data_IF_938886872329
#
_entry.id   IF_938886872329
#
_cell.length_a   1.000
_cell.length_b   1.000
_cell.length_c   1.000
_cell.angle_alpha   90.00
_cell.angle_beta   90.00
_cell.angle_gamma   90.00
#
_symmetry.space_group_name_H-M   'P 1'
#
loop_
_entity.id
_entity.type
_entity.pdbx_description
1 polymer ?
#
# COMPACT_ATOMS: atom_id res chain seq x y z
N UNK A 1 -24.59 -9.53 -16.86
CA UNK A 1 -23.31 -8.89 -17.37
C UNK A 1 -22.35 -9.79 -16.15
N UNK A 2 -21.13 -10.26 -16.76
CA UNK A 2 -20.06 -11.39 -16.73
C UNK A 2 -19.50 -11.12 -15.59
N UNK A 3 -19.34 -11.27 -14.10
CA UNK A 3 -18.87 -11.72 -13.10
C UNK A 3 -17.45 -12.31 -13.56
N UNK A 4 -16.07 -11.59 -13.46
CA UNK A 4 -14.49 -12.04 -13.98
C UNK A 4 -14.06 -12.15 -12.57
N UNK A 5 -14.47 -13.48 -11.98
CA UNK A 5 -13.71 -14.41 -10.69
C UNK A 5 -11.97 -14.47 -11.47
N UNK A 6 -11.38 -13.98 -11.17
CA UNK A 6 -9.82 -13.79 -11.39
C UNK A 6 -9.91 -15.09 -10.40
N UNK A 7 -9.80 -16.11 -11.09
CA UNK A 7 -8.94 -17.20 -10.56
C UNK A 7 -7.81 -17.36 -11.10
N UNK A 8 -6.83 -17.55 -9.77
CA UNK A 8 -5.57 -17.65 -9.56
C UNK A 8 -5.17 -18.54 -10.80
N UNK A 9 -4.66 -18.58 -11.56
CA UNK A 9 -4.58 -19.73 -12.76
C UNK A 9 -2.86 -19.97 -12.02
N UNK A 10 -2.63 -21.24 -11.58
CA UNK A 10 -1.58 -21.71 -11.20
C UNK A 10 -1.66 -22.32 -12.71
N UNK A 11 -0.37 -21.91 -13.37
CA UNK A 11 -0.09 -22.75 -14.72
C UNK A 11 0.64 -24.26 -14.26
N UNK A 12 -0.48 -25.30 -14.23
CA UNK A 12 0.12 -26.78 -14.41
C UNK A 12 1.03 -27.39 -15.14
N UNK A 13 2.52 -27.33 -15.58
CA UNK A 13 3.01 -28.16 -15.79
C UNK A 13 2.60 -29.55 -16.13
N UNK A 14 1.98 -30.95 -16.83
CA UNK A 14 1.71 -31.65 -16.55
C UNK A 14 2.97 -32.70 -16.61
N UNK A 15 3.28 -32.85 -15.28
CA UNK A 15 4.02 -34.51 -15.20
C UNK A 15 3.43 -35.45 -15.05
N UNK A 16 3.04 -36.47 -15.04
CA UNK A 16 2.66 -38.19 -14.32
C UNK A 16 3.30 -38.08 -13.15
N UNK A 17 3.05 -38.31 -11.98
CA UNK A 17 3.44 -38.94 -11.11
C UNK A 17 4.73 -38.95 -9.94
N UNK A 18 3.34 -38.30 -8.32
CA UNK A 18 3.46 -38.48 -7.21
C UNK A 18 4.52 -37.40 -6.75
N UNK A 19 3.92 -36.93 -5.63
CA UNK A 19 4.62 -35.71 -5.00
C UNK A 19 3.86 -34.64 -4.76
N UNK A 20 2.90 -33.61 -3.99
CA UNK A 20 2.97 -32.10 -3.90
C UNK A 20 3.90 -31.76 -3.35
N UNK A 21 5.17 -31.68 -4.09
CA UNK A 21 6.38 -31.25 -3.70
C UNK A 21 6.28 -29.31 -4.08
N UNK A 22 6.10 -28.29 -3.34
CA UNK A 22 6.41 -26.84 -3.16
C UNK A 22 7.49 -26.62 -4.63
N UNK A 23 6.87 -26.78 -5.36
CA UNK A 23 7.73 -26.64 -7.09
C UNK A 23 8.67 -25.64 -7.40
N UNK A 24 8.33 -24.63 -5.92
CA UNK A 24 10.06 -23.23 -6.23
C UNK A 24 11.16 -24.26 -5.57
N UNK A 25 11.28 -25.26 -5.12
CA UNK A 25 12.73 -26.01 -3.96
C UNK A 25 13.13 -26.46 -5.54
N UNK A 26 13.17 -26.97 -6.35
CA UNK A 26 13.49 -27.46 -7.64
C UNK A 26 13.93 -26.64 -8.39
N UNK A 27 13.88 -25.05 -8.46
CA UNK A 27 14.10 -24.08 -9.07
C UNK A 27 15.76 -24.00 -9.20
N UNK A 28 16.49 -23.60 -9.85
CA UNK A 28 17.76 -22.91 -9.90
C UNK A 28 17.58 -21.17 -9.48
N UNK A 29 18.81 -21.00 -8.63
CA UNK A 29 19.07 -20.05 -8.26
C UNK A 29 18.86 -18.76 -9.08
N UNK A 30 18.74 -18.74 -10.80
CA UNK A 30 18.68 -18.39 -12.03
C UNK A 30 17.39 -18.05 -12.47
N UNK A 31 16.34 -19.27 -12.15
CA UNK A 31 15.40 -19.34 -12.52
C UNK A 31 14.14 -18.62 -11.68
N UNK A 32 14.54 -18.76 -9.90
CA UNK A 32 13.99 -18.00 -9.08
C UNK A 32 14.15 -16.58 -9.57
N UNK A 33 15.17 -16.37 -9.56
CA UNK A 33 15.64 -14.84 -10.11
C UNK A 33 14.41 -14.04 -11.19
N UNK A 34 14.85 -14.59 -12.20
CA UNK A 34 14.22 -14.51 -13.15
C UNK A 34 12.08 -14.56 -12.65
N UNK A 35 11.42 -15.18 -12.58
CA UNK A 35 10.54 -15.74 -12.14
C UNK A 35 10.04 -14.35 -10.72
N UNK A 36 11.13 -14.29 -9.88
CA UNK A 36 10.68 -12.56 -9.21
C UNK A 36 10.50 -11.49 -9.44
N UNK A 37 11.35 -11.54 -10.69
CA UNK A 37 11.31 -10.33 -12.00
C UNK A 37 10.56 -10.27 -12.27
N UNK A 38 9.72 -11.18 -13.32
CA UNK A 38 9.14 -11.27 -13.80
C UNK A 38 7.19 -10.87 -12.78
N UNK A 39 7.11 -11.17 -11.56
CA UNK A 39 6.30 -11.08 -10.74
C UNK A 39 6.60 -9.73 -10.27
N UNK A 40 7.32 -9.21 -10.31
CA UNK A 40 7.72 -7.74 -10.09
C UNK A 40 7.08 -6.93 -11.10
N UNK A 41 7.66 -7.21 -12.13
CA UNK A 41 6.89 -6.09 -13.61
C UNK A 41 5.50 -6.47 -13.45
N UNK A 42 4.49 -7.62 -13.32
CA UNK A 42 3.42 -7.48 -13.33
C UNK A 42 2.90 -6.89 -12.04
N UNK A 43 3.13 -7.16 -11.01
CA UNK A 43 2.70 -6.77 -9.84
C UNK A 43 2.87 -4.71 -9.90
N UNK A 44 3.92 -4.56 -10.58
CA UNK A 44 3.76 -3.18 -10.90
C UNK A 44 2.93 -2.55 -12.17
N UNK A 45 2.76 -3.64 -12.81
CA UNK A 45 1.60 -2.59 -13.86
C UNK A 45 -0.30 -2.97 -12.72
N UNK A 46 -0.18 -3.96 -11.63
CA UNK A 46 -1.41 -3.76 -11.12
C UNK A 46 -1.07 -2.37 -10.33
N UNK A 47 -0.15 -2.30 -9.55
CA UNK A 47 -0.02 -1.05 -8.76
C UNK A 47 -0.16 0.30 -9.56
N UNK A 48 0.41 0.26 -10.71
CA UNK A 48 0.02 1.68 -11.11
C UNK A 48 -1.03 2.06 -12.09
N UNK A 49 -1.96 0.76 -11.68
CA UNK A 49 -3.36 0.64 -12.50
C UNK A 49 -4.86 1.09 -11.61
N UNK A 50 -4.15 0.63 -10.08
CA UNK A 50 -4.98 0.75 -8.88
C UNK A 50 -4.48 2.24 -8.24
N UNK A 51 -3.39 3.17 -8.44
CA UNK A 51 -2.84 4.19 -8.21
C UNK A 51 -3.65 5.59 -8.92
N UNK A 52 -3.58 4.86 -10.68
CA UNK A 52 -4.06 5.77 -11.63
C UNK A 52 -6.16 5.81 -11.12
N UNK A 53 -6.67 4.72 -10.98
CA UNK A 53 -7.69 4.30 -10.81
C UNK A 53 -7.91 5.29 -9.43
N UNK A 54 -6.83 5.41 -8.24
CA UNK A 54 -7.16 6.02 -6.91
C UNK A 54 -7.79 5.19 -5.95
N UNK A 55 -7.47 3.47 -6.16
CA UNK A 55 -8.28 3.07 -5.41
C UNK A 55 -7.00 1.73 -4.93
N UNK A 56 -6.57 2.19 -3.89
CA UNK A 56 -5.42 1.46 -3.28
C UNK A 56 -5.60 2.07 -1.66
N UNK A 57 -5.12 0.69 -0.80
CA UNK A 57 -4.40 0.81 0.23
C UNK A 57 -3.49 1.12 0.77
N UNK A 58 -2.79 1.46 1.43
CA UNK A 58 -1.38 1.46 2.16
C UNK A 58 -1.54 0.87 3.70
N UNK A 59 -1.32 -0.67 4.04
CA UNK A 59 -1.50 -1.73 5.02
C UNK A 59 -0.35 -1.27 5.72
N UNK A 60 -0.12 -0.52 6.50
CA UNK A 60 0.90 -0.11 7.79
C UNK A 60 0.91 -1.44 8.66
N UNK A 61 2.40 -1.56 8.53
CA UNK A 61 3.07 -2.70 9.53
C UNK A 61 3.98 -1.87 10.66
N UNK A 62 4.29 -0.82 10.27
CA UNK A 62 5.32 0.04 11.08
C UNK A 62 5.02 1.59 10.78
N UNK A 63 4.86 2.39 12.27
CA UNK A 63 5.13 3.44 11.68
C UNK A 63 5.75 4.37 12.85
N UNK A 64 6.26 5.51 11.89
CA UNK A 64 7.44 6.12 12.67
C UNK A 64 7.46 7.64 13.21
N UNK A 65 7.96 8.21 13.88
CA UNK A 65 7.66 9.79 14.12
C UNK A 65 8.77 10.81 13.17
N UNK A 66 8.50 11.85 13.50
CA UNK A 66 9.71 12.68 12.91
C UNK A 66 11.21 12.81 13.46
N UNK A 67 11.18 12.18 14.30
CA UNK A 67 12.38 11.66 15.70
C UNK A 67 12.98 10.56 15.04
N UNK A 68 12.22 10.10 14.70
CA UNK A 68 12.46 7.92 14.32
C UNK A 68 12.38 7.01 15.18
N UNK A 69 11.29 7.18 15.64
CA UNK A 69 11.30 6.16 16.89
C UNK A 69 9.91 6.13 15.83
N UNK A 70 9.98 4.29 15.84
CA UNK A 70 9.08 3.75 15.21
C UNK A 70 8.97 2.33 16.05
N UNK A 71 7.27 2.16 15.75
CA UNK A 71 6.53 1.25 16.61
C UNK A 71 6.04 0.12 15.32
N UNK A 72 5.79 -0.95 15.58
CA UNK A 72 4.96 -2.28 14.70
C UNK A 72 3.67 -1.55 15.24
N UNK A 73 3.28 -1.94 14.04
CA UNK A 73 1.45 -1.94 13.96
C UNK A 73 0.69 -2.94 13.14
N UNK A 74 -1.11 -2.63 13.86
CA UNK A 74 -1.51 -3.33 12.61
C UNK A 74 -2.07 -2.41 11.84
N UNK A 75 -2.17 -3.26 10.18
CA UNK A 75 -2.88 -2.27 9.67
C UNK A 75 -4.87 -2.13 9.56
N UNK A 76 -4.58 -3.06 10.09
CA UNK A 76 -6.76 -2.91 10.27
C UNK A 76 -6.82 -1.60 11.09
N UNK A 77 -5.92 -0.69 12.10
CA UNK A 77 -5.49 0.36 12.51
C UNK A 77 -5.07 1.39 12.44
N UNK A 78 -3.81 0.84 10.88
CA UNK A 78 -2.92 1.84 10.65
C UNK A 78 -3.02 1.91 9.39
N UNK A 79 -3.52 2.92 8.28
CA UNK A 79 -3.52 2.68 6.94
C UNK A 79 -3.63 3.99 6.04
N UNK A 80 -3.25 4.14 5.10
CA UNK A 80 -3.75 5.02 4.26
C UNK A 80 -4.61 4.70 2.69
N UNK A 81 -5.84 4.86 3.03
CA UNK A 81 -6.62 4.16 1.95
C UNK A 81 -6.81 5.61 1.08
N UNK A 82 -7.13 5.94 -0.60
CA UNK A 82 -8.11 5.99 -1.05
C UNK A 82 -8.64 5.39 -2.13
N UNK A 83 -9.79 6.06 -1.98
CA UNK A 83 -11.04 5.58 -2.90
C UNK A 83 -11.79 6.55 -3.79
N UNK A 84 -10.83 6.76 -5.13
CA UNK A 84 -11.83 8.22 -6.05
C UNK A 84 -11.09 9.29 -5.46
N UNK A 85 -12.01 10.19 -4.65
CA UNK A 85 -11.38 11.30 -4.67
C UNK A 85 -11.15 11.64 -2.72
N UNK A 86 -12.00 10.20 -2.35
CA UNK A 86 -11.31 10.46 -1.06
C UNK A 86 -10.30 9.54 -0.23
N UNK A 87 -9.42 10.37 0.46
CA UNK A 87 -8.68 9.82 1.21
C UNK A 87 -9.34 9.37 2.65
N UNK A 88 -8.72 8.19 3.43
CA UNK A 88 -8.76 7.75 4.43
C UNK A 88 -7.07 7.69 5.35
N UNK A 89 -6.62 8.51 6.32
CA UNK A 89 -5.31 8.30 6.92
C UNK A 89 -5.72 8.03 8.45
N UNK A 90 -5.73 6.37 8.60
CA UNK A 90 -5.97 6.43 9.90
C UNK A 90 -4.50 6.18 10.72
N UNK A 91 -4.87 6.31 12.13
CA UNK A 91 -3.48 6.45 13.05
C UNK A 91 -4.06 5.93 14.66
N UNK A 92 -3.94 4.68 15.26
CA UNK A 92 -4.19 4.05 16.28
C UNK A 92 -3.31 3.97 16.60
N UNK A 93 -2.68 4.72 17.80
CA UNK A 93 -1.70 4.54 18.78
C UNK A 93 -1.96 5.58 20.25
N UNK A 94 -1.52 5.18 21.30
CA UNK A 94 -1.87 5.83 22.73
C UNK A 94 -0.38 5.99 22.65
N UNK A 95 0.64 5.30 22.54
CA UNK A 95 2.47 6.00 22.62
C UNK A 95 2.84 6.90 22.15
N UNK A 96 2.24 7.46 21.29
CA UNK A 96 2.48 8.46 20.70
C UNK A 96 1.38 10.41 21.15
N UNK A 97 1.18 9.58 22.38
CA UNK A 97 0.27 10.82 23.31
C UNK A 97 1.46 11.68 23.91
N UNK A 98 1.63 12.25 23.26
CA UNK A 98 3.29 13.75 23.70
C UNK A 98 3.10 14.77 22.30
N UNK A 99 2.52 14.31 21.23
CA UNK A 99 2.21 15.29 20.14
C UNK A 99 1.09 15.83 19.92
N UNK A 100 0.78 16.58 20.63
CA UNK A 100 -0.87 17.66 21.05
C UNK A 100 -2.48 16.72 21.03
N UNK A 101 -2.09 15.78 21.33
CA UNK A 101 -3.87 14.93 21.56
C UNK A 101 -3.82 14.27 20.45
N UNK A 102 -2.98 14.05 19.09
CA UNK A 102 -3.23 12.89 18.30
C UNK A 102 -3.40 11.74 18.49
N UNK A 103 -4.15 11.37 19.21
CA UNK A 103 -4.62 10.06 19.61
C UNK A 103 -6.16 9.61 19.04
N UNK A 104 -5.76 8.25 18.11
CA UNK A 104 -6.67 7.94 16.99
C UNK A 104 -7.37 8.87 16.04
N UNK A 105 -6.31 9.12 14.69
CA UNK A 105 -6.54 10.15 13.84
C UNK A 105 -7.86 8.98 12.80
N UNK A 106 -8.52 9.30 12.01
CA UNK A 106 -9.01 9.08 11.10
C UNK A 106 -10.04 10.55 10.87
N UNK A 107 -9.22 10.33 9.18
CA UNK A 107 -9.46 11.68 8.21
C UNK A 107 -10.67 11.05 7.25
N UNK A 108 -11.86 11.73 6.87
CA UNK A 108 -12.23 11.70 5.75
C UNK A 108 -12.41 13.01 4.48
N UNK A 109 -11.39 13.04 3.70
CA UNK A 109 -11.01 14.10 3.12
C UNK A 109 -10.85 14.15 1.70
N UNK A 110 -10.84 14.80 1.21
CA UNK A 110 -10.72 15.45 -0.31
C UNK A 110 -9.28 15.71 -0.76
N UNK A 111 -8.71 14.57 -1.68
CA UNK A 111 -7.64 14.50 -2.03
C UNK A 111 -7.30 15.96 -3.26
N UNK A 112 -6.26 16.46 -2.91
CA UNK A 112 -5.76 17.61 -3.94
C UNK A 112 -4.31 16.83 -4.48
N UNK A 113 -4.12 17.67 -5.72
CA UNK A 113 -2.98 17.70 -6.00
C UNK A 113 -1.82 16.47 -6.52
N UNK A 114 -2.43 15.55 -7.22
CA UNK A 114 -2.26 13.98 -6.92
C UNK A 114 -1.75 13.19 -8.45
N UNK A 115 -0.29 13.49 -8.27
CA UNK A 115 0.97 13.37 -9.14
C UNK A 115 1.60 12.04 -9.23
N UNK A 116 1.22 11.06 -9.97
CA UNK A 116 2.37 9.71 -9.88
C UNK A 116 3.23 9.69 -10.45
N UNK A 117 4.71 9.13 -10.32
CA UNK A 117 6.09 9.05 -11.10
C UNK A 117 6.70 8.18 -11.21
N UNK A 118 6.25 7.25 -12.01
CA UNK A 118 6.67 5.94 -12.25
C UNK A 118 8.34 5.60 -12.23
N UNK A 119 8.61 4.78 -12.11
CA UNK A 119 10.46 4.48 -11.91
C UNK A 119 10.05 4.25 -13.53
N UNK A 120 11.78 4.36 -14.25
CA UNK A 120 12.27 4.31 -15.42
C UNK A 120 11.96 3.06 -15.62
N UNK A 121 12.55 1.92 -14.91
CA UNK A 121 12.24 0.54 -15.48
C UNK A 121 11.17 -0.33 -15.02
N UNK A 122 11.00 -1.17 -15.79
CA UNK A 122 9.70 -2.10 -15.24
C UNK A 122 9.82 -2.75 -14.24
N UNK A 123 10.68 -3.50 -13.41
CA UNK A 123 10.55 -3.31 -12.17
C UNK A 123 11.04 -2.04 -10.91
N UNK A 124 10.93 -1.70 -11.29
CA UNK A 124 11.21 -0.18 -10.59
C UNK A 124 10.13 0.08 -9.47
N UNK A 125 10.21 1.29 -9.03
CA UNK A 125 8.99 1.61 -7.85
C UNK A 125 8.38 2.89 -8.59
N UNK A 126 7.21 3.58 -7.63
CA UNK A 126 6.62 4.20 -8.35
C UNK A 126 6.36 5.27 -6.98
N UNK A 127 6.61 6.48 -6.84
CA UNK A 127 6.47 7.61 -6.33
C UNK A 127 5.05 8.22 -6.57
N UNK A 128 4.46 8.57 -5.42
CA UNK A 128 3.07 9.30 -5.59
C UNK A 128 3.58 10.56 -4.50
N UNK A 129 3.04 11.63 -5.27
CA UNK A 129 2.63 13.16 -4.18
C UNK A 129 1.21 13.31 -4.34
N UNK A 130 0.36 13.67 -3.18
CA UNK A 130 -0.76 14.24 -3.26
C UNK A 130 -0.85 14.80 -1.94
N UNK A 131 -2.05 15.97 -1.82
CA UNK A 131 -2.67 16.50 -1.12
C UNK A 131 -4.31 15.94 -0.29
N UNK A 132 -4.08 15.85 1.22
CA UNK A 132 -5.24 15.45 1.87
C UNK A 132 -5.86 17.00 2.50
N UNK A 133 -6.94 17.53 2.41
CA UNK A 133 -8.25 18.36 2.80
C UNK A 133 -8.46 18.29 3.73
N UNK A 134 -8.50 18.57 5.10
CA UNK A 134 -9.24 18.22 5.67
C UNK A 134 -10.06 19.25 6.79
N UNK A 135 -10.88 18.91 8.10
CA UNK A 135 -11.46 19.85 8.30
C UNK A 135 -10.58 19.65 10.16
N UNK A 136 -9.97 18.76 10.03
CA UNK A 136 -9.25 18.32 11.43
C UNK A 136 -7.78 18.15 11.15
N UNK A 137 -7.06 18.34 9.94
CA UNK A 137 -6.01 18.50 9.64
C UNK A 137 -5.29 19.63 8.95
N UNK A 138 -5.91 19.68 8.33
CA UNK A 138 -5.53 20.91 7.95
C UNK A 138 -5.10 20.92 6.22
N UNK A 139 -4.47 21.38 5.89
CA UNK A 139 -3.83 20.59 4.48
C UNK A 139 -2.62 19.97 4.93
N UNK A 140 -2.63 19.01 4.55
CA UNK A 140 -1.54 17.88 4.54
C UNK A 140 -0.82 17.45 3.24
N UNK A 141 -0.22 17.06 3.35
CA UNK A 141 0.77 16.79 1.92
C UNK A 141 1.07 14.99 2.50
N UNK A 142 1.06 14.61 1.45
CA UNK A 142 1.44 12.52 1.23
C UNK A 142 2.56 12.33 0.19
N UNK A 143 3.76 11.92 0.81
CA UNK A 143 4.68 11.44 0.08
C UNK A 143 4.74 9.83 -0.62
N UNK A 144 4.52 9.33 -0.64
CA UNK A 144 4.54 7.60 -0.85
C UNK A 144 5.29 7.44 -2.09
N UNK A 145 6.33 6.33 -1.67
CA UNK A 145 7.10 5.67 -2.42
C UNK A 145 6.93 4.02 -2.05
N UNK A 146 6.94 3.61 -3.27
CA UNK A 146 6.93 2.17 -3.59
C UNK A 146 7.66 0.95 -4.08
N UNK A 147 8.26 0.03 -3.63
CA UNK A 147 8.91 -0.99 -4.56
C UNK A 147 7.88 -1.11 -5.85
N UNK A 148 8.53 -2.00 -6.53
CA UNK A 148 7.21 -2.58 -7.49
C UNK A 148 6.70 -4.38 -6.87
N UNK A 149 7.53 -4.86 -5.81
CA UNK A 149 6.49 -5.68 -5.15
C UNK A 149 5.85 -5.25 -3.80
N UNK A 150 5.76 -3.95 -4.16
CA UNK A 150 4.22 -3.36 -3.41
C UNK A 150 4.91 -2.88 -1.61
N UNK A 151 6.40 -3.10 -1.41
CA UNK A 151 7.10 -2.63 -0.55
C UNK A 151 6.52 -1.10 -0.15
N UNK A 152 6.21 -0.57 0.58
CA UNK A 152 5.70 1.09 0.45
C UNK A 152 5.98 1.50 1.65
N UNK A 153 6.48 3.07 1.20
CA UNK A 153 6.60 3.98 2.22
C UNK A 153 5.85 5.22 2.47
N UNK A 154 5.25 5.69 3.10
CA UNK A 154 4.10 7.20 3.22
C UNK A 154 4.52 8.22 4.10
N UNK A 155 4.95 9.36 3.95
CA UNK A 155 5.29 10.24 4.76
C UNK A 155 3.98 11.09 4.94
N UNK A 156 3.66 11.78 5.84
CA UNK A 156 2.32 12.52 5.99
C UNK A 156 2.77 13.88 6.36
N UNK A 157 2.36 14.84 5.71
CA UNK A 157 3.29 16.16 6.62
C UNK A 157 2.30 17.33 6.53
N UNK A 158 1.70 17.68 8.04
CA UNK A 158 0.91 18.96 7.85
C UNK A 158 1.04 20.20 8.50
N UNK A 159 0.44 21.32 8.54
CA UNK A 159 0.61 22.62 8.46
C UNK A 159 1.92 22.99 9.62
N UNK A 160 1.91 22.28 10.83
CA UNK A 160 2.36 22.66 11.98
C UNK A 160 3.69 21.69 12.02
N UNK A 161 4.72 21.25 10.81
CA UNK A 161 5.44 20.23 11.14
C UNK A 161 5.60 19.21 11.91
N UNK A 162 4.64 18.67 12.05
CA UNK A 162 4.03 17.19 12.32
C UNK A 162 4.73 16.47 10.80
N UNK A 163 4.84 15.33 11.37
CA UNK A 163 5.31 14.40 10.22
C UNK A 163 5.47 12.88 10.98
N UNK A 164 4.66 12.17 10.55
CA UNK A 164 4.09 10.66 10.40
C UNK A 164 4.65 9.84 9.47
N UNK A 165 5.57 8.76 9.69
CA UNK A 165 5.79 8.20 8.17
C UNK A 165 5.13 6.24 8.43
N UNK A 166 4.07 6.24 7.64
CA UNK A 166 4.12 5.12 7.62
C UNK A 166 4.86 3.92 6.58
N UNK A 167 5.19 2.59 6.78
CA UNK A 167 5.81 1.53 6.04
C UNK A 167 5.06 0.47 6.41
N UNK A 168 4.75 -0.46 5.01
CA UNK A 168 4.03 -1.71 4.86
C UNK A 168 4.28 -1.81 3.54
N UNK A 169 2.51 -2.24 3.29
CA UNK A 169 2.51 -2.83 1.56
C UNK A 169 1.59 -2.12 1.15
N UNK A 170 1.42 -1.49 0.02
CA UNK A 170 0.82 -0.60 -1.30
C UNK A 170 -0.40 -2.05 -1.49
N UNK A 171 -1.68 -2.31 -1.83
CA UNK A 171 -2.59 -2.86 -2.38
C UNK A 171 -3.38 -2.49 -2.76
N UNK A 172 -4.03 -2.79 -4.13
CA UNK A 172 -5.20 -2.66 -4.51
C UNK A 172 -6.39 -2.72 -3.35
N UNK A 173 -7.19 -1.66 -3.59
CA UNK A 173 -8.56 -1.34 -2.55
C UNK A 173 -9.44 -3.25 -3.06
N UNK A 174 -9.67 -3.60 -3.80
CA UNK A 174 -9.84 -4.75 -4.05
C UNK A 174 -9.52 -6.00 -3.65
N UNK A 175 -8.10 -5.51 -3.06
CA UNK A 175 -7.40 -6.88 -2.59
C UNK A 175 -7.21 -7.16 -1.47
N UNK A 176 -7.16 -5.88 -0.29
CA UNK A 176 -7.34 -5.30 0.53
C UNK A 176 -8.15 -6.42 1.62
N UNK A 177 -7.25 -6.91 2.65
CA UNK A 177 -8.55 -7.73 3.74
C UNK A 177 -8.92 -6.88 4.74
N UNK A 178 -8.39 -5.52 4.82
CA UNK A 178 -9.49 -4.67 5.54
C UNK A 178 -10.36 -4.56 5.31
N UNK A 179 -11.19 -3.86 3.85
CA UNK A 179 -11.94 -3.71 3.54
C UNK A 179 -12.88 -4.80 2.63
N UNK A 180 -12.35 -6.12 2.58
CA UNK A 180 -13.09 -6.94 1.68
C UNK A 180 -14.42 -7.52 2.65
N UNK A 181 -14.92 -6.94 3.45
CA UNK A 181 -15.66 -6.68 4.29
C UNK A 181 -16.30 -5.77 5.29
N UNK A 182 -15.94 -4.83 5.44
CA UNK A 182 -16.71 -3.60 6.02
C UNK A 182 -17.51 -2.85 5.02
N UNK A 183 -18.08 -2.19 5.23
CA UNK A 183 -19.41 -1.20 4.75
C UNK A 183 -18.42 -0.57 4.47
N UNK A 184 -18.37 -0.05 2.83
CA UNK A 184 -18.21 1.80 2.81
C UNK A 184 -18.91 2.28 2.84
N UNK A 185 -18.56 3.46 3.22
CA UNK A 185 -19.41 5.11 3.60
C UNK A 185 -20.90 4.73 3.29
#
# INVERSE_FOLDING_TARGET
>A
MKKLILSIAMLGILVPGFGQNNSMDTLTRKERKELRKQQSIENKKVLEKSLANRTWVLEAHTVSDRYGNTVQTSPSTNFILVDGEQAVIQLAFPHFIGYNGLGGITFDDQLGNYQIKPGKKENSGINLSMDVHGVNIGNASVMLSTSADGNARATVSGPWGWRITYSGNLVPLEESSIFTGRSRF
#
